data_IF_970793609431
#
_entry.id   IF_970793609431
#
_cell.length_a   1.000
_cell.length_b   1.000
_cell.length_c   1.000
_cell.angle_alpha   90.00
_cell.angle_beta   90.00
_cell.angle_gamma   90.00
#
_symmetry.space_group_name_H-M   'P 1'
#
loop_
_entity.id
_entity.type
_entity.pdbx_description
1 polymer ?
#
# COMPACT_ATOMS: atom_id res chain seq x y z
N UNK A 1 21.38 -1.08 13.84
CA UNK A 1 21.29 -0.40 12.78
C UNK A 1 20.68 -0.97 11.39
N UNK A 2 20.83 -1.51 10.54
CA UNK A 2 20.53 -2.38 8.86
C UNK A 2 18.90 -2.56 9.13
N UNK A 3 18.38 -3.13 10.06
CA UNK A 3 16.89 -3.87 10.57
C UNK A 3 16.31 -2.43 9.97
N UNK A 4 16.15 -1.53 10.88
CA UNK A 4 15.20 -0.27 11.20
C UNK A 4 15.58 0.21 9.56
N UNK A 5 16.30 0.26 9.00
CA UNK A 5 16.32 0.53 7.65
C UNK A 5 15.87 0.28 6.33
N UNK A 6 15.73 -0.98 6.59
CA UNK A 6 15.06 -1.45 5.47
C UNK A 6 13.63 -1.62 5.92
N UNK A 7 13.32 -1.67 6.70
CA UNK A 7 12.14 -1.88 7.32
C UNK A 7 11.45 -0.51 6.95
N UNK A 8 11.87 0.67 7.08
CA UNK A 8 11.87 2.17 6.58
C UNK A 8 11.73 1.91 5.09
N UNK A 9 12.88 1.59 4.42
CA UNK A 9 12.65 1.55 3.08
C UNK A 9 11.95 0.98 2.75
N UNK A 10 11.07 -0.23 3.10
CA UNK A 10 10.05 -1.34 2.60
C UNK A 10 8.59 -0.41 2.90
N UNK A 11 8.66 0.65 4.10
CA UNK A 11 7.59 0.85 4.28
C UNK A 11 7.26 2.10 3.13
N UNK A 12 8.26 2.76 2.56
CA UNK A 12 8.11 3.83 1.62
C UNK A 12 8.00 3.32 0.07
N UNK A 13 8.14 2.42 -0.11
CA UNK A 13 7.75 1.41 -1.37
C UNK A 13 6.81 0.71 -1.18
N UNK A 14 5.62 0.34 -0.20
CA UNK A 14 4.55 0.00 -0.45
C UNK A 14 3.32 1.66 -0.04
N UNK A 15 4.10 2.62 0.79
CA UNK A 15 3.47 3.90 0.59
C UNK A 15 3.05 4.03 -1.07
N UNK A 16 4.23 4.26 -1.87
CA UNK A 16 4.04 4.61 -3.40
C UNK A 16 3.42 3.32 -3.96
N UNK A 17 3.37 2.11 -3.79
CA UNK A 17 2.51 1.22 -4.52
C UNK A 17 1.25 1.27 -4.40
N UNK A 18 0.96 2.02 -3.16
CA UNK A 18 -0.36 2.36 -2.62
C UNK A 18 -0.94 3.44 -3.67
N UNK A 19 -0.07 4.38 -3.62
CA UNK A 19 -0.50 5.99 -4.55
C UNK A 19 -0.99 5.49 -6.17
N UNK A 20 0.17 4.59 -6.34
CA UNK A 20 0.00 4.11 -7.86
C UNK A 20 -0.84 3.38 -8.13
N UNK A 21 -1.26 2.46 -7.27
CA UNK A 21 -2.58 1.64 -7.13
C UNK A 21 -4.11 2.46 -7.29
N UNK A 22 -3.83 3.41 -6.44
CA UNK A 22 -4.87 4.38 -6.11
C UNK A 22 -5.38 5.05 -7.70
N UNK A 23 -3.84 5.69 -7.92
CA UNK A 23 -4.51 6.29 -9.45
C UNK A 23 -4.76 5.38 -10.71
N UNK A 24 -4.08 4.23 -10.27
CA UNK A 24 -4.59 3.32 -11.66
C UNK A 24 -6.25 3.08 -11.34
N UNK A 25 -6.74 2.62 -10.06
CA UNK A 25 -8.07 2.27 -10.06
C UNK A 25 -8.66 3.75 -10.16
N UNK A 26 -8.73 4.92 -10.10
CA UNK A 26 -9.29 5.91 -10.22
C UNK A 26 -9.06 6.57 -11.80
N UNK A 27 -8.46 5.70 -12.37
CA UNK A 27 -8.28 6.07 -13.85
C UNK A 27 -9.42 5.09 -14.73
N UNK A 28 -9.27 3.72 -13.83
CA UNK A 28 -10.08 2.51 -14.56
C UNK A 28 -11.19 3.20 -14.48
N UNK A 29 -12.09 4.09 -13.54
CA UNK A 29 -13.44 4.16 -12.88
C UNK A 29 -13.71 5.14 -13.56
N UNK A 30 -12.85 6.19 -14.46
CA UNK A 30 -13.18 7.06 -15.59
C UNK A 30 -13.90 6.56 -16.70
N UNK A 31 -13.12 5.29 -17.01
CA UNK A 31 -13.80 4.67 -18.57
C UNK A 31 -14.90 3.91 -18.38
N UNK A 32 -16.03 4.24 -19.31
CA UNK A 32 -17.26 3.90 -19.96
C UNK A 32 -17.67 2.41 -19.35
N UNK A 33 -16.39 1.70 -20.42
CA UNK A 33 -16.40 -0.04 -20.05
C UNK A 33 -15.59 -0.68 -18.94
N UNK A 34 -15.53 -0.33 -17.91
CA UNK A 34 -14.23 -0.23 -16.83
C UNK A 34 -14.70 -2.25 -16.11
N UNK A 35 -13.74 -2.77 -16.30
CA UNK A 35 -13.60 -4.19 -16.11
C UNK A 35 -13.61 -3.92 -14.00
N UNK A 36 -15.21 -4.56 -13.77
CA UNK A 36 -15.51 -4.40 -12.44
C UNK A 36 -14.48 -5.15 -12.21
N UNK A 37 -14.59 -6.53 -12.61
CA UNK A 37 -13.38 -7.70 -11.90
C UNK A 37 -11.99 -6.95 -11.59
N UNK A 38 -11.49 -6.64 -12.79
CA UNK A 38 -9.68 -6.02 -12.22
C UNK A 38 -9.94 -4.78 -11.49
N UNK A 39 -11.15 -4.00 -11.29
CA UNK A 39 -11.33 -2.98 -10.37
C UNK A 39 -11.18 -3.60 -9.01
N UNK A 40 -12.26 -4.61 -8.59
CA UNK A 40 -12.37 -5.38 -7.29
C UNK A 40 -10.73 -6.47 -6.94
N UNK A 41 -10.07 -6.54 -7.81
CA UNK A 41 -9.18 -7.07 -7.30
C UNK A 41 -8.09 -6.01 -7.36
N UNK A 42 -7.92 -4.83 -7.63
CA UNK A 42 -6.53 -4.36 -7.10
C UNK A 42 -7.36 -3.71 -6.22
N UNK A 43 -8.23 -3.53 -5.89
CA UNK A 43 -8.93 -2.78 -4.30
C UNK A 43 -8.55 -4.19 -3.65
N UNK A 44 -8.82 -5.21 -3.44
CA UNK A 44 -8.79 -6.28 -2.83
C UNK A 44 -6.96 -6.18 -2.58
N UNK A 45 -5.88 -5.96 -3.69
CA UNK A 45 -4.82 -5.83 -3.52
C UNK A 45 -4.25 -4.33 -2.41
N UNK A 46 -4.92 -3.47 -2.79
CA UNK A 46 -4.79 -1.58 -1.62
C UNK A 46 -5.08 -2.66 -0.28
N UNK A 47 -5.96 -3.28 -0.21
CA UNK A 47 -6.62 -3.73 1.20
C UNK A 47 -4.93 -4.28 1.91
N UNK A 48 -4.32 -5.47 1.37
CA UNK A 48 -3.35 -5.73 1.40
C UNK A 48 -2.35 -4.94 1.88
N UNK A 49 -1.92 -4.10 0.94
CA UNK A 49 -1.09 -3.23 0.91
C UNK A 49 -1.21 -2.70 2.22
N UNK A 50 -2.27 -2.12 2.50
CA UNK A 50 -2.87 -0.98 3.54
C UNK A 50 -2.17 -2.12 5.24
N UNK A 51 -2.54 -3.48 4.82
CA UNK A 51 -2.45 -4.22 6.34
C UNK A 51 -0.91 -4.54 6.56
N UNK A 52 -0.30 -4.87 5.43
CA UNK A 52 1.21 -4.61 5.56
C UNK A 52 1.86 -3.37 5.66
N UNK A 53 1.52 -2.26 5.43
CA UNK A 53 1.97 -0.70 6.02
C UNK A 53 1.39 -0.71 7.60
N UNK A 54 0.25 -1.51 7.87
CA UNK A 54 -0.04 -1.52 9.54
C UNK A 54 1.06 -2.30 10.14
N UNK A 55 1.52 -3.35 9.74
CA UNK A 55 2.00 -4.15 10.62
C UNK A 55 3.62 -3.96 11.01
N UNK A 56 4.09 -3.51 9.56
CA UNK A 56 5.38 -2.58 9.28
C UNK A 56 5.48 -1.49 10.32
N UNK A 57 4.54 -0.75 10.64
CA UNK A 57 4.46 0.33 11.40
C UNK A 57 4.06 0.08 12.43
N UNK A 58 3.33 -0.69 12.88
CA UNK A 58 3.32 -1.59 14.59
C UNK A 58 4.71 -2.10 14.81
N UNK A 59 5.74 -2.20 14.01
CA UNK A 59 7.46 -2.88 13.93
C UNK A 59 7.95 -1.73 14.38
N UNK A 60 7.86 -0.85 13.54
CA UNK A 60 8.79 0.39 13.71
C UNK A 60 8.75 1.45 14.68
N UNK A 61 7.40 2.06 14.88
CA UNK A 61 6.49 2.48 15.97
C UNK A 61 7.02 1.99 17.52
N UNK A 62 6.83 0.71 17.70
CA UNK A 62 7.16 0.67 19.23
C UNK A 62 8.34 1.32 20.01
N UNK A 63 9.48 1.54 18.86
CA UNK A 63 10.61 2.20 18.58
C UNK A 63 10.20 3.95 18.42
N UNK A 64 9.28 4.17 18.47
CA UNK A 64 8.90 6.12 18.18
C UNK A 64 8.58 6.58 19.14
N UNK A 65 7.53 5.37 19.85
CA UNK A 65 6.97 6.25 21.25
C UNK A 65 7.99 5.70 23.00
N UNK A 66 9.21 5.39 22.76
CA UNK A 66 10.17 5.11 24.08
C UNK A 66 10.84 6.62 24.31
#
# INVERSE_FOLDING_TARGET
>A
MMMKENAMNKLDKLKNEQKTLEETILTLLKTPLCDQLAIQRLKRRKLQIKDEIIKLRARLIPDIIA
#
